data_IF_138478825374
#
_entry.id   IF_138478825374
#
_cell.length_a   1.000
_cell.length_b   1.000
_cell.length_c   1.000
_cell.angle_alpha   90.00
_cell.angle_beta   90.00
_cell.angle_gamma   90.00
#
_symmetry.space_group_name_H-M   'P 1'
#
loop_
_entity.id
_entity.type
_entity.pdbx_description
1 polymer ?
#
# COMPACT_ATOMS: atom_id res chain seq x y z
N UNK A 1 4.62 44.04 5.72
CA UNK A 1 5.82 45.29 5.68
C UNK A 1 6.44 44.37 7.51
N UNK A 2 7.09 43.19 8.16
CA UNK A 2 7.23 43.03 9.43
C UNK A 2 9.12 42.43 8.63
N UNK A 3 10.01 43.39 9.15
CA UNK A 3 11.48 43.19 9.13
C UNK A 3 12.57 42.12 9.75
N UNK A 4 12.47 41.02 9.03
CA UNK A 4 13.21 39.86 9.68
C UNK A 4 14.93 40.38 9.41
N UNK A 5 15.35 41.10 11.16
CA UNK A 5 16.88 41.11 10.77
C UNK A 5 18.05 39.78 11.02
N UNK A 6 18.30 39.57 10.25
CA UNK A 6 19.41 38.24 10.29
C UNK A 6 20.59 38.56 10.96
N UNK A 7 20.85 37.90 11.78
CA UNK A 7 22.22 37.92 12.88
C UNK A 7 23.26 36.82 12.42
N UNK A 8 23.97 37.21 11.08
CA UNK A 8 25.49 36.30 11.15
C UNK A 8 26.56 36.51 12.09
N UNK A 9 26.67 35.15 13.06
CA UNK A 9 28.11 35.03 13.54
C UNK A 9 29.35 34.37 12.91
N UNK A 10 30.16 34.69 12.73
CA UNK A 10 31.29 34.00 12.11
C UNK A 10 32.02 32.53 12.81
N UNK A 11 32.27 31.52 12.51
CA UNK A 11 33.34 30.53 12.89
C UNK A 11 34.49 30.82 13.18
N UNK A 12 35.39 30.21 14.25
CA UNK A 12 36.39 29.86 14.82
C UNK A 12 37.07 28.84 13.91
N UNK A 13 38.01 29.10 13.34
CA UNK A 13 38.66 27.56 13.04
C UNK A 13 39.57 26.62 14.50
N UNK A 14 39.59 25.92 14.23
CA UNK A 14 40.99 25.37 15.33
C UNK A 14 41.16 23.92 14.75
N UNK A 15 42.89 23.75 14.99
CA UNK A 15 42.99 22.50 14.33
C UNK A 15 43.15 21.17 14.73
N UNK A 16 43.06 20.57 14.13
CA UNK A 16 42.94 18.57 14.71
C UNK A 16 44.36 18.45 15.37
N UNK A 17 44.42 17.48 15.85
CA UNK A 17 45.67 16.61 16.14
C UNK A 17 45.09 14.89 15.54
N UNK A 18 45.93 13.74 14.73
CA UNK A 18 45.76 13.17 14.46
C UNK A 18 46.37 12.47 15.66
N UNK A 19 45.25 11.26 15.94
CA UNK A 19 45.74 9.88 16.53
C UNK A 19 45.44 8.84 16.18
N UNK A 20 46.40 8.02 16.08
CA UNK A 20 46.06 6.66 15.25
C UNK A 20 45.57 5.57 16.33
N UNK A 21 44.65 4.79 16.33
CA UNK A 21 44.95 3.90 17.04
C UNK A 21 43.96 2.63 16.27
N UNK A 22 44.69 1.19 16.57
CA UNK A 22 44.41 0.28 16.00
C UNK A 22 42.88 -0.81 16.25
N UNK A 23 42.33 -1.36 15.05
CA UNK A 23 41.41 -2.27 15.40
C UNK A 23 41.20 -3.68 16.29
N UNK A 24 40.55 -3.87 17.32
CA UNK A 24 40.74 -5.38 17.68
C UNK A 24 40.39 -5.88 16.64
N UNK A 25 41.08 -7.20 16.47
CA UNK A 25 40.36 -8.66 16.09
C UNK A 25 39.53 -9.29 16.75
N UNK A 26 38.21 -9.62 16.71
CA UNK A 26 37.58 -10.27 17.41
C UNK A 26 37.80 -11.80 16.85
N UNK A 27 38.59 -13.06 16.88
CA UNK A 27 38.82 -14.43 16.98
C UNK A 27 37.49 -14.65 17.59
N UNK A 28 36.45 -15.75 16.62
CA UNK A 28 35.47 -16.21 17.35
C UNK A 28 35.92 -17.29 17.63
N UNK A 29 35.52 -17.66 18.49
CA UNK A 29 35.35 -19.35 19.45
C UNK A 29 34.53 -20.60 19.10
N UNK A 30 35.21 -21.26 18.44
CA UNK A 30 34.20 -22.55 18.03
C UNK A 30 33.90 -23.19 19.54
N UNK A 31 32.56 -23.59 19.42
CA UNK A 31 32.71 -25.12 20.49
C UNK A 31 32.27 -25.89 19.90
N UNK A 32 32.64 -27.02 20.22
CA UNK A 32 32.34 -28.67 20.13
C UNK A 32 30.89 -29.12 20.13
N UNK A 33 30.09 -29.63 18.93
CA UNK A 33 29.27 -30.49 18.95
C UNK A 33 28.72 -31.56 20.37
N UNK A 34 27.71 -31.47 20.96
CA UNK A 34 27.19 -32.36 22.02
C UNK A 34 26.81 -33.64 21.00
N UNK A 35 27.05 -34.68 21.19
CA UNK A 35 26.06 -35.92 20.93
C UNK A 35 24.74 -36.13 21.11
N UNK A 36 24.13 -36.23 19.83
CA UNK A 36 22.33 -36.69 19.65
C UNK A 36 22.45 -38.39 19.45
N UNK A 37 21.63 -39.05 20.78
CA UNK A 37 21.20 -40.32 20.43
C UNK A 37 20.66 -40.32 19.35
N UNK A 38 20.58 -41.66 18.74
CA UNK A 38 19.28 -41.99 17.89
C UNK A 38 18.27 -42.02 18.02
N UNK A 39 17.34 -41.21 16.88
CA UNK A 39 15.66 -41.11 17.29
C UNK A 39 15.03 -42.23 16.52
N UNK A 40 14.15 -43.51 17.20
CA UNK A 40 13.84 -44.76 16.47
C UNK A 40 12.81 -44.50 15.03
N UNK A 41 13.55 -44.63 14.02
CA UNK A 41 12.57 -44.21 12.60
C UNK A 41 11.56 -45.30 12.77
N UNK A 42 10.66 -46.66 13.30
CA UNK A 42 9.90 -47.24 12.98
C UNK A 42 8.09 -46.86 13.23
N UNK A 43 8.25 -45.50 13.88
CA UNK A 43 6.59 -45.15 14.31
C UNK A 43 6.04 -44.37 13.18
N UNK A 44 6.61 -44.29 12.16
CA UNK A 44 6.00 -43.18 10.84
C UNK A 44 5.50 -43.58 9.95
N UNK A 45 5.25 -44.95 9.64
CA UNK A 45 5.74 -45.62 8.50
C UNK A 45 3.70 -46.18 8.26
N UNK A 46 2.83 -45.83 9.67
CA UNK A 46 1.82 -46.94 9.41
C UNK A 46 1.04 -45.73 9.41
N UNK A 47 0.88 -44.20 9.55
CA UNK A 47 -0.23 -43.26 9.87
C UNK A 47 -0.11 -42.48 8.37
N UNK A 48 0.73 -43.15 7.21
CA UNK A 48 0.64 -42.16 6.10
C UNK A 48 -0.12 -43.63 4.85
N UNK A 49 -0.64 -44.77 4.84
CA UNK A 49 -0.87 -45.38 4.34
C UNK A 49 -2.51 -45.35 4.64
N UNK A 50 -3.26 -45.02 5.42
CA UNK A 50 -4.96 -45.12 5.76
C UNK A 50 -5.05 -43.48 5.08
N UNK A 51 -4.64 -42.76 5.63
CA UNK A 51 -4.77 -41.45 4.64
C UNK A 51 -5.47 -41.63 3.15
N UNK A 52 -4.54 -42.24 2.30
CA UNK A 52 -4.31 -42.17 0.91
C UNK A 52 -5.50 -42.81 0.26
N UNK A 53 -5.61 -43.97 0.84
CA UNK A 53 -6.80 -44.54 0.27
C UNK A 53 -8.18 -43.93 0.81
N UNK A 54 -8.50 -43.47 1.53
CA UNK A 54 -9.56 -42.65 2.11
C UNK A 54 -9.52 -41.35 1.06
N UNK A 55 -9.03 -40.52 0.25
CA UNK A 55 -8.86 -39.92 -0.37
C UNK A 55 -9.34 -40.40 -1.92
N UNK A 56 -9.09 -41.56 -2.06
CA UNK A 56 -9.43 -42.26 -3.41
C UNK A 56 -10.55 -42.74 -3.54
N UNK A 57 -11.36 -42.83 -2.46
CA UNK A 57 -12.96 -43.35 -2.23
C UNK A 57 -13.73 -41.71 -2.11
N UNK A 58 -13.66 -41.24 -2.29
CA UNK A 58 -14.47 -40.06 -1.93
C UNK A 58 -13.86 -39.49 -3.63
N UNK A 59 -13.33 -39.47 -4.68
CA UNK A 59 -13.16 -39.07 -5.64
C UNK A 59 -13.83 -40.09 -6.95
N UNK A 60 -14.21 -41.26 -6.29
CA UNK A 60 -15.08 -41.87 -7.37
C UNK A 60 -16.73 -41.72 -7.34
N UNK A 61 -17.15 -41.14 -6.22
CA UNK A 61 -18.55 -41.00 -5.54
C UNK A 61 -19.47 -39.92 -6.00
N UNK A 62 -18.64 -38.79 -6.85
CA UNK A 62 -18.92 -37.28 -6.79
C UNK A 62 -18.63 -37.04 -8.81
N UNK A 63 -19.38 -37.96 -9.18
CA UNK A 63 -19.93 -37.83 -10.71
C UNK A 63 -21.23 -37.09 -10.89
N UNK A 64 -21.86 -35.61 -11.17
CA UNK A 64 -22.57 -35.34 -11.69
C UNK A 64 -23.29 -35.65 -13.12
N UNK A 65 -24.66 -36.24 -13.23
CA UNK A 65 -24.79 -36.90 -14.44
C UNK A 65 -25.24 -35.05 -15.47
N UNK A 66 -25.14 -35.45 -16.46
CA UNK A 66 -25.50 -34.45 -16.72
C UNK A 66 -27.49 -34.63 -17.43
N UNK A 67 -27.48 -33.21 -17.38
CA UNK A 67 -29.31 -32.65 -17.34
C UNK A 67 -28.75 -31.68 -17.95
N UNK A 68 -29.67 -31.85 -18.94
CA UNK A 68 -30.34 -31.18 -20.28
C UNK A 68 -30.21 -29.58 -20.07
N UNK A 69 -30.25 -28.68 -21.24
CA UNK A 69 -30.59 -27.13 -21.14
C UNK A 69 -31.79 -26.54 -20.42
N UNK A 70 -31.90 -25.71 -20.15
CA UNK A 70 -32.96 -24.66 -20.21
C UNK A 70 -32.49 -22.87 -19.98
N UNK A 71 -33.21 -22.60 -21.47
CA UNK A 71 -33.02 -20.86 -21.47
C UNK A 71 -33.34 -19.91 -20.90
N UNK A 72 -32.73 -19.02 -20.98
CA UNK A 72 -33.60 -17.99 -20.21
C UNK A 72 -33.56 -16.88 -19.19
N UNK A 73 -32.41 -16.28 -19.23
CA UNK A 73 -32.74 -14.86 -18.75
C UNK A 73 -30.82 -13.61 -19.36
N UNK A 74 -31.91 -13.31 -20.29
CA UNK A 74 -31.08 -12.03 -20.64
C UNK A 74 -30.43 -11.11 -19.70
N UNK A 75 -29.20 -10.70 -19.37
CA UNK A 75 -28.98 -9.91 -18.81
C UNK A 75 -28.56 -8.32 -19.67
N UNK A 76 -28.74 -7.25 -20.36
CA UNK A 76 -28.25 -6.68 -21.45
C UNK A 76 -27.22 -5.90 -20.73
N UNK A 77 -25.82 -6.19 -21.35
CA UNK A 77 -24.91 -5.14 -21.41
C UNK A 77 -23.24 -5.69 -21.52
N UNK A 78 -22.97 -6.89 -21.62
CA UNK A 78 -21.99 -7.32 -22.08
C UNK A 78 -21.95 -7.54 -23.50
N UNK A 79 -21.00 -7.12 -24.32
CA UNK A 79 -20.30 -7.05 -25.65
C UNK A 79 -20.03 -8.09 -25.67
N UNK A 80 -19.98 -9.38 -25.64
CA UNK A 80 -19.21 -10.68 -25.71
C UNK A 80 -18.90 -10.27 -26.76
N UNK A 81 -17.14 -10.92 -26.86
CA UNK A 81 -16.03 -10.80 -27.86
C UNK A 81 -16.09 -12.15 -28.44
N UNK A 82 -15.92 -12.34 -29.88
CA UNK A 82 -16.48 -13.58 -30.16
C UNK A 82 -14.95 -14.52 -30.51
N UNK A 83 -14.59 -15.20 -29.38
CA UNK A 83 -13.22 -16.01 -29.69
C UNK A 83 -12.76 -16.28 -30.98
N UNK A 84 -11.75 -16.20 -31.74
CA UNK A 84 -11.26 -16.44 -33.17
C UNK A 84 -10.39 -17.83 -32.98
N UNK A 85 -10.85 -18.86 -31.33
CA UNK A 85 -10.14 -19.86 -31.64
C UNK A 85 -8.26 -20.31 -31.91
N UNK A 86 -8.00 -19.16 -31.61
CA UNK A 86 -6.43 -18.61 -31.87
C UNK A 86 -6.08 -18.66 -30.41
N UNK A 87 -4.65 -19.35 -29.78
CA UNK A 87 -4.13 -18.83 -28.71
C UNK A 87 -2.86 -18.13 -29.33
N UNK A 88 -2.70 -16.96 -28.48
CA UNK A 88 -1.72 -16.17 -28.24
C UNK A 88 -0.57 -16.58 -27.07
N UNK A 89 0.64 -17.04 -27.23
CA UNK A 89 1.32 -17.52 -25.88
C UNK A 89 2.77 -16.72 -26.12
N UNK A 90 2.81 -15.94 -24.73
CA UNK A 90 4.13 -14.92 -25.17
C UNK A 90 5.31 -15.22 -23.67
N UNK A 91 6.45 -15.44 -24.18
CA UNK A 91 7.22 -15.80 -22.57
C UNK A 91 7.75 -14.21 -22.08
N UNK A 92 7.43 -13.76 -20.84
CA UNK A 92 7.82 -12.97 -20.08
C UNK A 92 8.95 -12.78 -19.05
N UNK A 93 9.95 -12.48 -19.08
CA UNK A 93 10.96 -12.35 -17.88
C UNK A 93 10.92 -11.06 -17.06
N UNK A 94 12.19 -11.16 -16.17
CA UNK A 94 12.44 -9.88 -15.30
C UNK A 94 13.94 -9.54 -15.82
N UNK A 95 14.01 -8.07 -16.08
CA UNK A 95 15.48 -7.59 -16.14
C UNK A 95 15.83 -6.66 -15.16
N UNK A 96 16.32 -6.53 -14.15
CA UNK A 96 16.21 -5.66 -13.11
C UNK A 96 14.78 -5.06 -12.39
N UNK A 97 14.27 -3.97 -12.35
CA UNK A 97 13.27 -3.83 -12.38
C UNK A 97 12.00 -3.65 -12.94
N UNK A 98 12.02 -4.54 -14.09
CA UNK A 98 11.35 -4.11 -15.54
C UNK A 98 10.73 -5.64 -15.98
N UNK A 99 9.41 -6.04 -16.36
CA UNK A 99 9.34 -6.99 -17.36
C UNK A 99 9.82 -7.06 -18.74
N UNK A 100 10.04 -8.45 -19.21
CA UNK A 100 10.76 -8.31 -20.20
C UNK A 100 9.73 -9.47 -21.51
N UNK A 101 9.15 -9.27 -22.54
CA UNK A 101 9.05 -7.55 -23.14
C UNK A 101 8.07 -7.13 -21.48
N UNK A 102 7.56 -5.89 -21.35
CA UNK A 102 6.99 -5.16 -21.06
C UNK A 102 6.00 -4.55 -21.26
N UNK A 103 5.44 -4.95 -22.58
CA UNK A 103 4.14 -4.57 -23.74
C UNK A 103 4.34 -5.59 -24.87
N UNK A 104 2.87 -6.37 -24.96
CA UNK A 104 2.65 -7.30 -25.99
C UNK A 104 1.14 -6.78 -26.57
N UNK A 105 1.36 -7.17 -27.79
CA UNK A 105 0.10 -6.86 -28.69
C UNK A 105 -0.66 -8.40 -29.03
N UNK A 106 -1.67 -8.45 -28.76
CA UNK A 106 -2.99 -9.38 -28.72
C UNK A 106 -3.97 -9.01 -29.25
N UNK A 107 -4.62 -10.07 -30.77
CA UNK A 107 -5.72 -9.65 -31.52
C UNK A 107 -6.84 -10.16 -30.52
N UNK A 108 -7.87 -8.79 -30.73
CA UNK A 108 -9.02 -8.95 -30.03
C UNK A 108 -9.73 -10.83 -30.12
N UNK A 109 -9.97 -11.63 -29.33
CA UNK A 109 -10.24 -12.54 -29.69
C UNK A 109 -9.83 -13.87 -29.35
N UNK A 110 -8.29 -13.24 -29.33
CA UNK A 110 -7.45 -14.50 -29.05
C UNK A 110 -7.31 -15.23 -27.57
N UNK A 111 -7.12 -15.79 -27.32
CA UNK A 111 -7.07 -16.59 -25.95
C UNK A 111 -5.42 -16.44 -25.35
N UNK A 112 -5.35 -15.51 -24.33
CA UNK A 112 -3.68 -14.50 -24.11
C UNK A 112 -3.16 -15.90 -22.64
N UNK A 113 -1.92 -16.67 -23.20
CA UNK A 113 -1.51 -17.39 -22.22
C UNK A 113 0.36 -16.57 -22.02
N UNK A 114 0.53 -16.76 -20.78
CA UNK A 114 1.70 -16.10 -20.37
C UNK A 114 2.80 -16.77 -19.85
N UNK A 115 3.81 -16.94 -20.49
CA UNK A 115 4.85 -18.37 -19.42
C UNK A 115 5.88 -17.08 -18.73
N UNK A 116 4.96 -16.70 -17.46
CA UNK A 116 5.99 -16.06 -16.25
C UNK A 116 7.15 -16.60 -16.19
N UNK A 117 8.92 -16.20 -16.03
CA UNK A 117 9.61 -16.35 -15.51
C UNK A 117 10.39 -15.65 -15.21
N UNK A 118 10.71 -15.73 -13.51
CA UNK A 118 11.35 -14.56 -12.76
C UNK A 118 12.48 -15.28 -13.08
N UNK A 119 13.57 -14.17 -14.06
CA UNK A 119 14.82 -14.04 -14.20
C UNK A 119 15.77 -13.33 -14.06
N UNK A 120 15.25 -12.36 -12.81
CA UNK A 120 15.49 -11.32 -11.60
C UNK A 120 16.77 -11.99 -10.74
N UNK A 121 16.93 -11.05 -10.02
CA UNK A 121 18.03 -11.94 -8.69
C UNK A 121 17.14 -11.96 -7.16
N UNK A 122 16.11 -11.53 -6.83
CA UNK A 122 15.10 -11.10 -5.98
C UNK A 122 13.98 -12.25 -6.35
N UNK A 123 12.45 -12.30 -5.53
CA UNK A 123 11.45 -12.59 -5.62
C UNK A 123 10.83 -11.68 -6.19
N UNK A 124 10.16 -12.13 -7.20
CA UNK A 124 8.89 -11.39 -8.42
C UNK A 124 7.70 -12.09 -8.20
N UNK A 125 6.94 -11.01 -8.62
CA UNK A 125 5.44 -11.82 -9.49
C UNK A 125 5.32 -11.03 -10.40
N UNK A 126 3.81 -11.67 -10.92
CA UNK A 126 3.19 -11.08 -12.28
C UNK A 126 1.68 -10.81 -11.71
N UNK A 127 1.13 -10.37 -11.76
CA UNK A 127 -0.31 -9.96 -11.11
C UNK A 127 -1.26 -9.23 -12.36
N UNK A 128 -2.34 -9.82 -12.86
CA UNK A 128 -3.01 -8.88 -13.67
C UNK A 128 -4.49 -8.39 -13.63
N UNK A 129 -4.86 -7.42 -13.86
CA UNK A 129 -6.06 -6.78 -12.89
C UNK A 129 -7.03 -7.42 -13.53
N UNK A 130 -7.60 -8.46 -14.10
CA UNK A 130 -8.18 -9.64 -14.16
C UNK A 130 -7.97 -10.72 -12.73
N UNK A 131 -7.36 -10.37 -12.18
CA UNK A 131 -7.02 -10.81 -10.73
C UNK A 131 -6.13 -12.56 -11.05
N UNK A 132 -5.69 -12.83 -12.17
CA UNK A 132 -4.28 -13.94 -12.69
C UNK A 132 -3.19 -13.62 -12.06
N UNK A 133 -2.92 -14.42 -11.47
CA UNK A 133 -1.04 -14.52 -10.52
C UNK A 133 -0.62 -15.40 -10.81
N UNK A 134 0.78 -14.92 -10.60
CA UNK A 134 1.93 -16.23 -10.54
C UNK A 134 1.70 -16.68 -9.24
N UNK A 135 1.72 -16.01 -8.37
CA UNK A 135 2.22 -15.56 -6.93
C UNK A 135 3.62 -15.20 -7.05
N UNK A 136 4.52 -15.15 -5.67
CA UNK A 136 5.49 -15.05 -5.78
C UNK A 136 6.65 -16.05 -5.56
N UNK A 137 7.51 -15.48 -7.03
CA UNK A 137 8.23 -16.75 -7.42
C UNK A 137 9.89 -16.43 -7.21
N UNK A 138 10.36 -17.53 -6.58
CA UNK A 138 12.10 -17.28 -6.60
C UNK A 138 12.79 -17.12 -7.91
N UNK A 139 14.04 -16.92 -7.93
CA UNK A 139 14.43 -16.61 -9.39
C UNK A 139 15.10 -17.76 -9.37
N UNK A 140 14.31 -17.89 -11.20
CA UNK A 140 14.60 -19.28 -12.10
C UNK A 140 13.50 -19.92 -12.16
N UNK A 141 12.64 -19.53 -11.34
CA UNK A 141 10.91 -19.93 -11.22
C UNK A 141 10.07 -19.76 -12.62
N UNK A 142 9.78 -20.55 -12.63
CA UNK A 142 8.15 -20.21 -14.13
C UNK A 142 7.04 -20.80 -13.82
N UNK A 143 6.07 -19.89 -13.75
CA UNK A 143 4.55 -19.95 -13.95
C UNK A 143 4.03 -19.65 -15.13
N UNK A 144 2.90 -20.39 -15.85
CA UNK A 144 1.95 -20.34 -16.77
C UNK A 144 0.66 -19.88 -16.39
N UNK A 145 0.75 -18.71 -16.95
CA UNK A 145 -0.62 -17.55 -16.35
C UNK A 145 -1.70 -17.45 -17.94
N UNK A 146 -2.90 -18.15 -17.74
CA UNK A 146 -3.83 -18.27 -18.63
C UNK A 146 -4.89 -16.94 -18.22
N UNK A 147 -4.74 -15.53 -19.71
CA UNK A 147 -5.89 -14.76 -18.64
C UNK A 147 -7.04 -14.79 -19.84
N UNK A 148 -7.32 -15.82 -20.54
CA UNK A 148 -8.72 -15.85 -21.37
C UNK A 148 -8.33 -15.44 -22.41
N UNK A 149 -9.66 -15.06 -22.83
CA UNK A 149 -10.11 -13.85 -24.03
C UNK A 149 -9.85 -12.75 -24.08
N UNK A 150 -8.77 -12.34 -24.89
CA UNK A 150 -8.65 -11.06 -24.84
C UNK A 150 -10.15 -10.35 -25.40
N UNK A 151 -10.50 -9.41 -24.53
CA UNK A 151 -11.58 -8.05 -25.14
C UNK A 151 -11.32 -6.70 -25.07
N UNK A 152 -10.07 -6.45 -24.52
CA UNK A 152 -9.98 -5.31 -24.26
C UNK A 152 -8.20 -5.16 -23.94
N UNK A 153 -7.55 -3.67 -24.07
CA UNK A 153 -6.24 -3.36 -23.40
C UNK A 153 -6.90 -3.88 -21.55
N UNK A 154 -5.52 -4.06 -21.39
CA UNK A 154 -5.10 -4.48 -19.94
C UNK A 154 -3.83 -4.90 -18.93
N UNK A 155 -3.71 -4.17 -18.22
CA UNK A 155 -1.83 -4.20 -17.16
C UNK A 155 -2.01 -5.55 -16.28
N UNK A 156 -0.76 -5.32 -16.12
CA UNK A 156 -0.19 -6.60 -15.11
C UNK A 156 1.16 -5.58 -14.61
N UNK A 157 1.17 -6.00 -13.58
CA UNK A 157 2.03 -5.74 -12.17
C UNK A 157 3.07 -6.42 -11.40
N UNK A 158 4.12 -5.85 -10.96
CA UNK A 158 4.83 -6.84 -9.70
C UNK A 158 4.27 -6.41 -8.77
N UNK A 159 3.11 -7.32 -7.48
CA UNK A 159 2.80 -6.90 -6.69
C UNK A 159 3.43 -6.39 -5.48
N UNK A 160 4.83 -6.56 -5.11
CA UNK A 160 5.35 -6.82 -4.23
C UNK A 160 5.84 -5.16 -3.57
N UNK A 161 6.34 -5.27 -2.40
CA UNK A 161 6.26 -3.63 -1.92
C UNK A 161 7.37 -3.06 -2.93
N UNK A 162 6.48 -1.46 -3.97
CA UNK A 162 8.01 -0.63 -4.23
C UNK A 162 8.18 -0.74 -5.62
N UNK A 163 7.64 -1.90 -5.81
CA UNK A 163 8.15 -2.57 -7.39
C UNK A 163 7.22 -2.32 -8.61
N UNK A 164 6.05 -1.93 -8.46
CA UNK A 164 5.17 -1.30 -9.02
C UNK A 164 5.36 -0.14 -9.57
N UNK A 165 5.58 0.85 -8.13
CA UNK A 165 6.03 2.38 -8.35
C UNK A 165 7.32 2.42 -8.89
N UNK A 166 8.42 1.51 -9.03
CA UNK A 166 9.36 1.51 -9.53
C UNK A 166 9.31 1.36 -11.01
N UNK A 167 7.84 1.15 -11.55
CA UNK A 167 8.04 1.07 -13.12
C UNK A 167 7.79 -0.40 -13.74
N UNK A 168 7.52 -1.65 -12.40
CA UNK A 168 7.74 -2.91 -12.66
C UNK A 168 6.02 -3.41 -13.62
N UNK A 169 5.97 -3.05 -14.58
CA UNK A 169 4.54 -3.17 -15.27
C UNK A 169 4.67 -3.38 -16.00
N UNK A 170 3.74 -4.32 -17.29
CA UNK A 170 3.79 -4.59 -18.24
C UNK A 170 2.22 -4.42 -18.67
N UNK A 171 1.90 -3.87 -20.09
CA UNK A 171 0.70 -3.59 -20.93
C UNK A 171 0.72 -4.80 -21.74
N UNK A 172 -0.61 -5.20 -22.27
CA UNK A 172 -1.28 -5.84 -22.75
C UNK A 172 -2.45 -4.93 -23.76
N UNK A 173 -1.77 -4.98 -25.43
CA UNK A 173 -2.86 -4.11 -26.12
C UNK A 173 -2.90 -5.18 -27.07
N UNK A 174 -4.33 -4.48 -26.96
CA UNK A 174 -5.34 -5.35 -27.74
C UNK A 174 -6.10 -4.62 -29.09
N UNK A 175 -5.24 -5.34 -30.06
CA UNK A 175 -5.39 -5.32 -31.92
C UNK A 175 -6.19 -5.25 -32.35
N UNK A 176 -7.00 -4.93 -32.89
CA UNK A 176 -8.25 -5.43 -34.20
C UNK A 176 -9.44 -5.19 -33.29
N UNK A 177 -9.91 -4.05 -32.39
CA UNK A 177 -10.98 -4.06 -31.60
C UNK A 177 -11.46 -2.81 -32.62
N UNK A 178 -12.33 -2.74 -33.02
CA UNK A 178 -12.81 -1.14 -34.07
C UNK A 178 -13.46 -0.80 -32.94
N UNK A 179 -12.55 1.02 -32.44
CA UNK A 179 -13.10 1.56 -31.17
C UNK A 179 -14.07 2.74 -32.41
N UNK A 180 -15.27 2.98 -31.78
CA UNK A 180 -15.85 4.24 -32.61
C UNK A 180 -14.78 5.44 -32.14
N UNK A 181 -14.04 6.00 -33.38
CA UNK A 181 -13.87 7.54 -33.53
C UNK A 181 -13.66 8.48 -31.93
N UNK A 182 -11.76 8.41 -32.37
CA UNK A 182 -11.49 9.91 -31.99
C UNK A 182 -10.49 9.93 -33.08
N UNK A 183 -10.77 10.63 -34.57
CA UNK A 183 -9.40 11.08 -35.38
C UNK A 183 -8.48 12.25 -34.25
N UNK A 184 -7.85 12.09 -33.92
CA UNK A 184 -6.75 13.07 -33.82
C UNK A 184 -5.05 13.63 -34.35
N UNK A 185 -5.00 14.13 -35.36
CA UNK A 185 -3.83 14.13 -36.13
C UNK A 185 -2.85 14.96 -35.19
N UNK A 186 -1.80 14.39 -35.08
CA UNK A 186 -0.94 15.02 -34.39
C UNK A 186 0.02 16.33 -34.99
N UNK A 187 -0.36 17.29 -33.87
CA UNK A 187 0.94 18.65 -34.05
C UNK A 187 2.07 18.81 -33.11
N UNK A 188 3.35 19.16 -34.00
CA UNK A 188 4.19 19.35 -32.97
C UNK A 188 4.16 20.37 -31.81
N UNK A 189 4.42 19.82 -30.31
CA UNK A 189 4.43 20.26 -29.29
C UNK A 189 6.25 21.12 -29.04
N UNK A 190 5.68 22.36 -28.81
CA UNK A 190 6.74 23.46 -27.85
C UNK A 190 6.60 23.37 -26.32
N UNK A 191 7.58 22.60 -25.91
CA UNK A 191 7.55 22.85 -24.48
C UNK A 191 7.73 24.12 -23.55
N UNK A 192 6.01 24.02 -23.16
CA UNK A 192 5.92 25.15 -21.78
C UNK A 192 5.45 24.21 -20.65
N UNK A 193 6.28 24.34 -19.56
CA UNK A 193 6.08 24.30 -18.44
C UNK A 193 5.02 24.79 -17.76
N UNK A 194 3.57 24.80 -18.06
CA UNK A 194 2.50 25.12 -17.41
C UNK A 194 2.12 23.82 -16.70
N UNK A 195 2.32 23.33 -15.12
CA UNK A 195 1.75 23.02 -14.10
C UNK A 195 -0.12 23.27 -14.48
N UNK A 196 -0.11 22.90 -15.14
CA UNK A 196 -2.20 23.14 -15.32
C UNK A 196 -2.46 21.40 -15.10
N UNK A 197 -2.71 21.46 -13.58
CA UNK A 197 -3.97 20.31 -12.93
C UNK A 197 -5.39 20.31 -13.79
N UNK A 198 -5.06 19.33 -14.95
CA UNK A 198 -6.00 18.57 -15.51
C UNK A 198 -7.12 18.27 -14.56
N UNK A 199 -8.32 19.27 -14.32
CA UNK A 199 -9.45 19.24 -14.28
C UNK A 199 -9.87 17.86 -13.97
N UNK A 200 -10.23 16.83 -12.91
CA UNK A 200 -10.75 15.34 -13.50
C UNK A 200 -11.87 15.90 -13.33
N UNK A 201 -12.49 14.95 -14.00
CA UNK A 201 -14.23 14.76 -14.24
C UNK A 201 -14.46 13.75 -12.80
N UNK A 202 -13.96 13.73 -11.73
CA UNK A 202 -14.14 13.12 -10.78
C UNK A 202 -15.68 13.30 -10.19
N UNK A 203 -16.13 12.90 -9.18
CA UNK A 203 -17.34 12.91 -8.31
C UNK A 203 -17.77 14.31 -7.74
N UNK A 204 -16.52 14.70 -7.10
CA UNK A 204 -16.29 16.15 -6.40
C UNK A 204 -15.00 17.35 -7.30
N UNK A 205 -15.39 18.44 -6.99
CA UNK A 205 -14.40 19.51 -8.45
C UNK A 205 -13.42 19.80 -6.75
N UNK A 206 -12.04 20.48 -7.21
CA UNK A 206 -11.92 21.03 -6.19
C UNK A 206 -11.94 21.71 -5.20
N UNK A 207 -12.63 22.60 -6.06
CA UNK A 207 -13.87 24.06 -5.30
C UNK A 207 -14.96 23.23 -4.19
N UNK A 208 -15.44 22.11 -4.95
CA UNK A 208 -16.42 21.59 -4.27
C UNK A 208 -15.90 21.05 -2.32
N UNK A 209 -14.86 20.97 -2.64
CA UNK A 209 -13.42 19.89 -1.61
C UNK A 209 -13.52 20.94 -0.63
N UNK A 210 -12.70 22.33 -1.42
CA UNK A 210 -12.29 23.45 -0.51
C UNK A 210 -13.79 24.23 0.05
N UNK A 211 -14.77 24.14 -0.50
CA UNK A 211 -15.72 25.00 0.36
C UNK A 211 -16.28 23.81 1.29
N UNK A 212 -16.13 22.54 1.09
CA UNK A 212 -16.87 21.69 2.05
C UNK A 212 -15.79 21.77 3.60
N UNK A 213 -14.30 21.99 3.41
CA UNK A 213 -13.15 22.36 4.03
C UNK A 213 -13.33 23.32 4.73
N UNK A 214 -14.16 24.48 4.46
CA UNK A 214 -13.97 25.72 5.04
C UNK A 214 -15.57 25.69 6.13
N UNK A 215 -16.51 24.41 6.06
CA UNK A 215 -17.48 24.65 6.67
C UNK A 215 -17.16 23.47 8.06
N UNK A 216 -16.27 22.81 8.46
CA UNK A 216 -16.07 21.89 8.59
C UNK A 216 -14.65 22.09 9.81
N UNK A 217 -14.65 21.73 11.17
CA UNK A 217 -13.55 21.75 12.18
C UNK A 217 -12.32 20.99 11.20
N UNK A 218 -11.49 21.84 10.81
CA UNK A 218 -10.35 20.97 10.79
C UNK A 218 -9.27 20.32 11.80
N UNK A 219 -8.70 19.21 11.46
CA UNK A 219 -8.54 18.04 12.43
C UNK A 219 -7.61 18.39 13.08
N UNK A 220 -7.16 18.53 14.67
CA UNK A 220 -6.22 18.97 15.04
C UNK A 220 -5.03 18.40 14.89
N UNK A 221 -3.73 18.44 14.43
CA UNK A 221 -2.53 18.27 13.64
C UNK A 221 -1.96 18.06 15.26
N UNK A 222 -1.86 18.78 16.08
CA UNK A 222 -1.20 18.95 17.56
C UNK A 222 -0.46 17.11 17.87
N UNK A 223 0.61 16.93 18.03
CA UNK A 223 0.93 16.00 18.67
C UNK A 223 0.97 15.81 20.42
N UNK A 224 0.22 15.35 20.78
CA UNK A 224 0.46 14.95 22.53
C UNK A 224 1.92 14.79 22.81
N UNK A 225 2.39 15.20 24.26
CA UNK A 225 3.75 14.84 24.62
C UNK A 225 3.80 12.86 24.83
N UNK A 226 4.58 12.53 24.32
CA UNK A 226 4.80 10.97 24.71
C UNK A 226 4.47 11.06 25.90
N UNK A 227 4.20 10.17 26.83
CA UNK A 227 4.02 9.48 28.66
C UNK A 227 5.45 8.71 28.26
N UNK A 228 5.99 8.11 29.83
CA UNK A 228 6.91 7.80 30.70
C UNK A 228 6.88 6.00 30.57
N UNK A 229 5.41 5.54 30.23
CA UNK A 229 5.33 4.24 30.12
C UNK A 229 6.32 3.68 28.54
N UNK A 230 6.40 2.58 29.07
CA UNK A 230 7.59 1.57 28.53
C UNK A 230 6.67 0.30 27.89
N UNK A 231 5.62 -0.16 28.60
CA UNK A 231 4.71 -1.03 28.03
C UNK A 231 3.32 -0.54 27.41
N UNK A 232 2.94 -0.20 26.46
CA UNK A 232 1.95 0.35 25.64
C UNK A 232 0.65 -0.63 25.24
N UNK A 233 -0.61 -0.27 25.28
CA UNK A 233 -1.65 -1.06 25.26
C UNK A 233 -2.23 -0.47 24.19
N UNK A 234 -2.70 -1.15 23.24
CA UNK A 234 -3.82 -0.29 22.17
C UNK A 234 -4.62 -1.57 22.00
N UNK A 235 -5.90 -1.14 21.44
CA UNK A 235 -7.22 -1.34 20.84
C UNK A 235 -7.35 -0.84 19.86
N UNK A 236 -7.46 -1.90 18.37
CA UNK A 236 -7.81 -1.26 17.18
C UNK A 236 -8.95 -2.16 16.69
N UNK A 237 -10.04 -1.12 16.55
CA UNK A 237 -11.69 -1.98 16.22
C UNK A 237 -11.20 -1.11 14.66
N UNK A 238 -11.87 -2.31 13.92
CA UNK A 238 -12.01 -1.96 12.42
C UNK A 238 -13.33 -1.84 12.45
N UNK A 239 -13.82 -0.91 11.64
CA UNK A 239 -15.24 -1.14 11.20
C UNK A 239 -15.10 0.13 9.68
N UNK A 240 -16.07 -0.47 8.85
CA UNK A 240 -16.54 0.31 8.15
C UNK A 240 -17.58 1.12 8.03
N UNK A 241 -17.49 2.38 7.67
CA UNK A 241 -18.68 3.66 7.99
C UNK A 241 -18.92 4.61 6.77
N UNK A 242 -19.97 5.25 6.71
CA UNK A 242 -19.82 6.34 5.60
C UNK A 242 -19.16 7.49 6.39
N UNK A 243 -18.42 8.30 5.47
CA UNK A 243 -17.96 9.58 5.92
C UNK A 243 -18.12 10.36 4.94
N UNK A 244 -18.46 11.69 4.89
CA UNK A 244 -19.00 12.96 4.02
C UNK A 244 -17.56 13.60 3.64
N UNK A 245 -17.64 13.68 2.63
CA UNK A 245 -16.70 14.17 1.53
C UNK A 245 -17.01 15.78 0.86
N UNK A 246 -18.42 16.02 0.40
CA UNK A 246 -18.91 17.36 0.14
C UNK A 246 -20.23 17.15 1.10
N UNK A 247 -21.19 18.46 0.65
CA UNK A 247 -22.07 18.04 1.15
C UNK A 247 -22.86 17.71 0.59
N UNK A 248 -22.51 17.31 -0.89
CA UNK A 248 -23.63 16.48 -1.69
C UNK A 248 -23.10 15.25 -1.66
N UNK A 249 -21.89 14.96 -1.52
CA UNK A 249 -21.03 13.20 -1.54
C UNK A 249 -20.49 12.81 -0.06
N UNK A 250 -21.00 11.37 -0.52
CA UNK A 250 -20.30 10.67 0.91
C UNK A 250 -19.22 9.55 0.16
N UNK A 251 -18.59 8.88 1.09
CA UNK A 251 -17.99 7.74 0.71
C UNK A 251 -18.15 6.68 1.83
N UNK A 252 -17.75 5.42 1.18
CA UNK A 252 -17.54 4.92 2.00
C UNK A 252 -16.02 4.55 2.98
N UNK A 253 -15.57 4.35 3.99
CA UNK A 253 -14.30 4.56 4.58
C UNK A 253 -14.17 3.36 5.73
N UNK A 254 -13.11 2.43 5.59
CA UNK A 254 -12.73 1.42 6.21
C UNK A 254 -11.39 1.73 7.64
N UNK A 255 -11.61 1.74 8.40
CA UNK A 255 -11.37 2.71 9.73
C UNK A 255 -10.84 1.95 10.74
N UNK A 256 -9.61 2.35 11.23
CA UNK A 256 -9.31 1.56 12.98
C UNK A 256 -9.58 2.74 13.69
N UNK A 257 -10.78 2.34 14.90
CA UNK A 257 -11.17 3.15 15.91
C UNK A 257 -12.20 4.52 15.63
N UNK A 258 -12.99 3.84 14.20
CA UNK A 258 -13.71 5.18 13.65
C UNK A 258 -13.27 6.29 12.44
N UNK A 259 -12.16 6.13 12.48
CA UNK A 259 -10.96 7.49 12.05
C UNK A 259 -10.49 6.93 10.82
N UNK A 260 -10.05 7.96 10.20
CA UNK A 260 -9.26 8.04 8.84
C UNK A 260 -8.36 9.31 8.38
N UNK A 261 -6.95 9.36 8.45
CA UNK A 261 -6.26 8.36 9.34
C UNK A 261 -6.90 7.72 10.56
N UNK A 262 -6.27 6.55 11.20
CA UNK A 262 -6.58 6.18 12.57
C UNK A 262 -5.63 6.73 13.63
N UNK A 263 -6.28 6.06 14.54
CA UNK A 263 -5.32 7.12 15.74
C UNK A 263 -3.71 7.18 15.33
N UNK A 264 -3.18 8.15 16.34
CA UNK A 264 -1.82 8.38 16.26
C UNK A 264 -1.02 8.04 17.48
N UNK A 265 -0.08 7.26 17.35
CA UNK A 265 0.55 6.68 18.47
C UNK A 265 2.33 7.10 18.76
N UNK A 266 2.33 7.06 19.93
CA UNK A 266 3.49 8.01 20.04
C UNK A 266 4.39 7.02 21.39
N UNK A 267 5.49 6.80 21.15
CA UNK A 267 7.00 6.58 22.56
C UNK A 267 8.41 6.36 21.93
N UNK A 268 8.99 5.69 22.56
CA UNK A 268 10.06 6.05 22.58
C UNK A 268 11.03 4.69 22.32
N UNK A 269 12.55 4.75 21.97
CA UNK A 269 13.06 3.61 21.37
C UNK A 269 13.14 2.72 22.54
N UNK A 270 12.87 1.39 22.40
CA UNK A 270 12.73 0.50 23.50
C UNK A 270 11.08 0.31 24.03
N UNK A 271 10.50 0.64 23.79
CA UNK A 271 9.29 0.78 23.88
C UNK A 271 8.53 -0.97 23.81
N UNK A 272 7.80 -1.03 24.43
CA UNK A 272 6.76 -2.44 23.95
C UNK A 272 5.49 -1.93 23.76
N UNK A 273 5.08 -2.58 22.45
CA UNK A 273 3.70 -2.20 22.24
C UNK A 273 2.86 -2.93 22.01
N UNK A 274 1.96 -3.25 22.88
CA UNK A 274 0.76 -4.73 22.47
C UNK A 274 -0.33 -4.06 22.57
N UNK A 275 -0.49 -4.92 21.10
CA UNK A 275 -1.27 -4.44 20.41
C UNK A 275 -3.09 -5.46 20.17
N UNK A 276 -4.18 -5.31 20.43
CA UNK A 276 -4.91 -5.92 20.12
C UNK A 276 -6.35 -5.15 19.04
N UNK A 277 -6.14 -6.23 17.94
CA UNK A 277 -6.50 -5.70 16.49
C UNK A 277 -7.81 -6.55 16.74
N UNK A 278 -9.41 -5.98 16.40
CA UNK A 278 -11.09 -6.65 16.55
C UNK A 278 -11.47 -6.11 15.15
N UNK A 279 -11.90 -7.22 14.72
CA UNK A 279 -12.71 -6.96 13.38
C UNK A 279 -13.88 -6.41 13.73
N UNK A 280 -14.73 -5.71 13.50
CA UNK A 280 -16.14 -5.28 13.38
C UNK A 280 -16.49 -5.19 11.95
N UNK A 281 -15.93 -5.42 11.11
CA UNK A 281 -16.16 -5.09 9.58
C UNK A 281 -17.08 -6.25 9.15
N UNK A 282 -16.96 -5.91 8.02
CA UNK A 282 -18.16 -6.77 7.45
C UNK A 282 -16.89 -7.94 6.05
N UNK A 283 -15.50 -7.63 6.05
CA UNK A 283 -14.65 -8.18 5.64
C UNK A 283 -12.90 -8.52 5.85
N UNK A 284 -12.33 -9.48 5.65
CA UNK A 284 -11.17 -9.36 6.29
C UNK A 284 -10.45 -8.46 6.22
N UNK A 285 -9.56 -7.99 7.75
CA UNK A 285 -8.91 -7.15 7.85
C UNK A 285 -7.28 -7.70 8.78
N UNK A 286 -6.31 -6.75 8.43
CA UNK A 286 -5.18 -7.01 8.83
C UNK A 286 -4.73 -5.29 9.63
N UNK A 287 -3.50 -5.73 10.80
CA UNK A 287 -2.76 -4.64 10.96
C UNK A 287 -1.49 -4.85 10.93
N UNK A 288 -0.83 -3.83 10.27
CA UNK A 288 1.04 -4.30 9.96
C UNK A 288 1.65 -2.52 10.77
N UNK A 289 2.34 -2.92 11.38
CA UNK A 289 3.44 -2.06 11.98
C UNK A 289 4.84 -1.94 11.73
N UNK A 290 4.69 -0.93 10.49
CA UNK A 290 6.57 -1.13 10.13
C UNK A 290 7.03 -0.87 10.91
N UNK A 291 7.18 0.25 12.48
CA UNK A 291 7.57 0.15 13.50
C UNK A 291 8.79 -1.01 14.06
N UNK A 292 7.65 -2.00 13.70
CA UNK A 292 7.80 -3.23 14.72
C UNK A 292 9.24 -4.22 13.93
N UNK A 293 8.84 -3.81 12.68
CA UNK A 293 10.44 -5.21 12.03
C UNK A 293 9.79 -6.02 12.16
N UNK A 294 9.04 -6.60 12.20
CA UNK A 294 8.26 -8.12 12.38
C UNK A 294 8.05 -8.43 10.84
N UNK A 295 7.90 -9.59 10.24
CA UNK A 295 7.47 -10.03 8.96
C UNK A 295 6.02 -10.47 9.31
N UNK A 296 5.12 -9.51 8.95
CA UNK A 296 3.65 -9.70 8.60
C UNK A 296 2.79 -10.64 8.36
N UNK A 297 3.05 -11.39 7.09
CA UNK A 297 2.23 -12.77 7.38
C UNK A 297 2.24 -13.58 8.62
N UNK A 298 2.77 -13.43 9.25
CA UNK A 298 2.81 -14.37 10.74
C UNK A 298 2.20 -13.89 11.88
N UNK A 299 2.73 -12.68 12.23
CA UNK A 299 2.02 -12.32 13.69
C UNK A 299 0.75 -10.88 13.54
N UNK A 300 0.88 -10.82 11.91
CA UNK A 300 -0.35 -9.32 11.75
C UNK A 300 -0.82 -9.75 10.72
N UNK A 301 -1.35 -11.19 10.75
CA UNK A 301 -2.39 -11.87 9.49
C UNK A 301 -3.61 -11.06 9.47
N UNK A 302 -4.19 -11.27 8.40
CA UNK A 302 -5.45 -11.20 8.05
C UNK A 302 -6.24 -11.89 9.08
N UNK A 303 -7.37 -11.12 9.80
CA UNK A 303 -8.71 -11.99 9.95
C UNK A 303 -10.18 -11.88 9.81
N UNK A 304 -10.49 -12.85 10.05
CA UNK A 304 -12.06 -12.59 9.71
C UNK A 304 -12.63 -11.41 10.03
N UNK A 305 -14.73 -11.29 9.96
CA UNK A 305 -15.17 -10.98 10.72
C UNK A 305 -15.41 -11.29 12.32
N UNK A 306 -15.70 -10.47 13.19
CA UNK A 306 -15.56 -11.04 14.58
C UNK A 306 -14.84 -11.41 15.61
N UNK A 307 -13.39 -11.68 14.58
CA UNK A 307 -12.31 -12.35 14.63
C UNK A 307 -11.41 -11.06 15.71
N UNK A 308 -10.43 -11.66 16.64
CA UNK A 308 -9.60 -10.62 17.39
C UNK A 308 -8.42 -11.32 17.18
N UNK A 309 -6.72 -10.36 17.16
CA UNK A 309 -5.39 -10.91 17.19
C UNK A 309 -4.89 -10.21 17.86
N UNK A 310 -3.91 -10.48 19.28
CA UNK A 310 -3.07 -9.85 19.75
C UNK A 310 -1.66 -10.43 19.49
N UNK A 311 -1.15 -9.35 18.96
CA UNK A 311 0.25 -9.73 19.12
C UNK A 311 1.38 -8.21 20.27
N UNK A 312 2.60 -8.20 19.80
CA UNK A 312 3.70 -7.51 20.39
C UNK A 312 4.70 -7.20 19.60
N UNK A 313 4.92 -5.87 19.83
CA UNK A 313 6.40 -5.55 18.70
C UNK A 313 7.71 -4.55 19.85
N UNK A 314 8.46 -4.69 19.61
CA UNK A 314 9.58 -3.43 20.46
C UNK A 314 9.55 -1.92 19.56
N UNK A 315 9.53 -1.24 20.12
CA UNK A 315 10.05 -0.05 18.73
C UNK A 315 11.47 -0.10 18.85
N UNK A 316 12.54 -0.68 17.44
CA UNK A 316 13.53 -0.29 17.86
C UNK A 316 14.57 0.75 17.40
N UNK A 317 13.63 1.28 16.16
CA UNK A 317 14.20 2.42 15.19
C UNK A 317 13.31 3.77 15.87
N UNK A 318 14.14 5.16 15.80
CA UNK A 318 12.98 6.44 15.75
C UNK A 318 12.69 7.00 14.88
N UNK A 319 11.33 7.26 14.40
CA UNK A 319 11.10 7.93 13.62
C UNK A 319 9.99 8.66 13.45
N UNK A 320 8.71 8.53 12.38
CA UNK A 320 7.26 8.34 12.46
C UNK A 320 7.19 7.22 11.14
N UNK A 321 6.49 6.28 11.91
CA UNK A 321 6.47 4.95 10.85
C UNK A 321 4.99 4.71 10.87
N UNK A 322 4.96 4.10 9.26
CA UNK A 322 3.27 3.50 8.51
C UNK A 322 3.04 2.92 9.68
N UNK A 323 1.31 2.77 9.97
CA UNK A 323 0.47 1.07 9.76
C UNK A 323 -0.76 1.58 9.27
N UNK A 324 -1.08 0.57 8.79
CA UNK A 324 -2.53 -0.37 7.76
C UNK A 324 -2.38 -1.43 7.66
N UNK A 325 -3.60 -1.66 7.08
CA UNK A 325 -4.04 -2.70 6.72
C UNK A 325 -3.60 -3.37 5.73
N UNK A 326 -2.62 -4.69 5.86
CA UNK A 326 -2.19 -5.42 4.84
C UNK A 326 -3.12 -6.36 3.77
N UNK A 327 -4.42 -6.44 3.95
CA UNK A 327 -5.04 -7.33 3.12
C UNK A 327 -5.01 -7.17 2.17
N UNK A 328 -5.20 -7.97 1.37
CA UNK A 328 -5.36 -7.63 -0.20
C UNK A 328 -6.56 -7.75 -0.91
N UNK A 329 -6.32 -6.48 -1.65
CA UNK A 329 -6.02 -6.08 -2.26
C UNK A 329 -5.32 -4.69 -1.32
N UNK A 330 -4.09 -4.73 -0.73
CA UNK A 330 -3.50 -3.57 0.21
C UNK A 330 -4.03 -2.00 0.12
N UNK A 331 -3.95 -1.60 -1.17
CA UNK A 331 -4.26 -0.47 -1.86
C UNK A 331 -5.25 0.22 -1.40
N UNK A 332 -6.70 -0.47 -1.94
CA UNK A 332 -7.61 -0.51 -1.81
C UNK A 332 -8.29 -0.12 0.01
N UNK A 333 -7.59 -0.87 0.63
CA UNK A 333 -7.46 -1.06 2.07
C UNK A 333 -7.11 0.63 2.87
N UNK A 334 -5.85 1.19 1.86
CA UNK A 334 -5.31 1.96 2.32
C UNK A 334 -6.06 3.15 1.43
N UNK A 335 -6.29 3.68 0.53
CA UNK A 335 -7.35 4.25 -0.01
C UNK A 335 -8.67 4.48 0.48
N UNK A 336 -9.25 3.42 1.25
CA UNK A 336 -10.62 3.69 2.22
C UNK A 336 -10.27 4.39 3.55
N UNK A 337 -8.97 4.47 3.85
CA UNK A 337 -8.71 4.75 5.18
C UNK A 337 -7.87 4.30 6.11
N UNK A 338 -7.35 2.94 6.10
CA UNK A 338 -6.73 2.00 6.92
C UNK A 338 -5.65 2.51 7.04
N UNK A 339 -5.02 3.28 7.50
CA UNK A 339 -3.86 3.65 7.91
C UNK A 339 -3.78 4.84 9.24
N UNK A 340 -2.43 4.82 9.15
CA UNK A 340 -2.14 5.90 10.49
C UNK A 340 -0.88 5.93 10.53
N UNK A 341 -0.36 6.54 11.56
CA UNK A 341 0.96 6.82 12.01
C UNK A 341 1.32 5.92 13.64
N UNK A 342 2.76 5.82 13.69
CA UNK A 342 3.27 5.34 15.00
C UNK A 342 4.29 6.37 15.40
N UNK A 343 4.52 7.20 16.29
CA UNK A 343 5.75 8.04 16.23
C UNK A 343 6.78 7.64 17.61
N UNK A 344 7.78 7.45 17.24
CA UNK A 344 9.05 6.96 18.41
C UNK A 344 9.86 7.80 18.25
N UNK A 345 9.84 8.07 19.69
CA UNK A 345 10.98 9.48 20.08
C UNK A 345 12.08 8.84 19.95
N UNK A 346 13.27 9.53 19.81
CA UNK A 346 14.59 9.43 19.74
C UNK A 346 15.05 9.42 21.28
N UNK A 347 16.02 8.92 21.93
CA UNK A 347 16.25 9.31 23.03
C UNK A 347 17.01 10.67 23.61
N UNK A 348 17.53 11.38 22.32
CA UNK A 348 18.25 12.78 22.49
C UNK A 348 17.09 13.89 21.68
N UNK A 349 15.77 13.52 22.06
CA UNK A 349 14.82 14.66 20.69
C UNK A 349 14.85 15.72 21.49
N UNK A 350 15.62 16.81 21.05
CA UNK A 350 15.27 18.44 21.56
C UNK A 350 13.99 18.67 22.40
N UNK A 351 13.97 19.60 22.90
CA UNK A 351 12.31 19.83 22.86
C UNK A 351 12.00 21.00 22.06
N UNK A 352 11.02 21.13 21.68
CA UNK A 352 10.52 22.37 21.33
C UNK A 352 9.13 23.00 21.58
N UNK A 353 8.46 24.47 21.54
CA UNK A 353 7.01 24.45 21.54
C UNK A 353 5.90 23.93 21.02
N UNK A 354 5.79 23.61 19.76
CA UNK A 354 5.01 22.51 19.20
C UNK A 354 5.46 21.51 18.52
N UNK A 355 4.27 20.63 18.45
CA UNK A 355 4.16 19.66 17.96
C UNK A 355 3.35 19.43 16.62
N UNK A 356 3.65 18.78 15.49
CA UNK A 356 2.70 18.36 14.77
C UNK A 356 2.78 17.46 13.61
N UNK A 357 2.11 17.14 13.68
CA UNK A 357 1.56 15.61 12.33
C UNK A 357 0.66 15.81 10.70
N UNK A 358 1.78 15.68 10.23
CA UNK A 358 1.20 16.08 8.82
C UNK A 358 1.18 14.37 8.51
N UNK A 359 0.42 13.65 8.56
CA UNK A 359 0.09 12.19 7.41
C UNK A 359 -0.37 12.90 5.67
N UNK A 360 0.47 12.79 4.58
CA UNK A 360 -0.48 12.66 3.26
C UNK A 360 -0.95 11.85 2.71
N UNK A 361 -2.18 11.54 2.21
CA UNK A 361 -2.38 11.04 1.40
C UNK A 361 -3.53 11.06 0.11
N UNK A 362 -3.87 10.00 -0.38
CA UNK A 362 -4.51 10.08 -1.74
C UNK A 362 -5.78 10.15 -1.53
N UNK A 363 -6.95 10.52 -2.18
CA UNK A 363 -8.14 10.38 -2.03
C UNK A 363 -8.43 9.83 -3.83
N UNK A 364 -9.21 8.94 -3.88
CA UNK A 364 -9.54 8.34 -5.31
C UNK A 364 -11.24 7.90 -4.72
N UNK A 365 -12.29 8.88 -4.99
CA UNK A 365 -13.34 9.04 -4.44
C UNK A 365 -14.64 8.21 -6.02
N UNK A 366 -15.20 7.08 -5.31
CA UNK A 366 -16.31 6.29 -6.04
C UNK A 366 -17.64 7.61 -6.28
N UNK A 367 -18.43 6.95 -6.49
CA UNK A 367 -19.56 7.28 -6.82
C UNK A 367 -20.31 7.59 -5.26
N UNK A 368 -21.34 8.42 -5.10
CA UNK A 368 -22.03 8.76 -3.35
C UNK A 368 -21.93 7.64 -3.61
N UNK A 369 -21.63 7.46 -1.74
CA UNK A 369 -21.77 5.84 -0.63
C UNK A 369 -20.87 4.97 -1.43
N UNK A 370 -19.83 5.11 -1.61
CA UNK A 370 -18.88 3.98 -2.57
C UNK A 370 -17.66 4.15 -1.45
N UNK A 371 -16.87 3.27 -2.07
CA UNK A 371 -15.63 2.76 -1.79
C UNK A 371 -14.68 3.45 -2.61
N UNK A 372 -13.30 3.62 -2.24
CA UNK A 372 -12.42 4.53 -3.80
C UNK A 372 -12.69 3.48 -4.75
N UNK A 373 -12.47 4.41 -6.15
CA UNK A 373 -12.42 3.56 -7.10
C UNK A 373 -11.43 3.38 -7.75
N UNK A 374 -11.22 1.80 -7.65
CA UNK A 374 -10.31 0.53 -7.70
C UNK A 374 -9.51 1.28 -9.63
N UNK A 375 -10.50 1.83 -10.59
CA UNK A 375 -10.14 2.43 -12.10
C UNK A 375 -9.03 3.63 -11.81
N UNK A 376 -9.24 4.81 -11.02
CA UNK A 376 -8.61 5.62 -10.87
C UNK A 376 -7.64 5.38 -9.86
N UNK A 377 -7.54 4.45 -8.84
CA UNK A 377 -6.43 3.94 -8.04
C UNK A 377 -5.58 3.65 -8.84
N UNK A 378 -5.94 2.63 -10.00
CA UNK A 378 -4.70 1.79 -10.81
C UNK A 378 -4.06 2.66 -11.79
N UNK A 379 -5.02 3.46 -12.15
CA UNK A 379 -4.50 4.67 -13.39
C UNK A 379 -3.33 5.88 -12.00
N UNK A 380 -3.04 5.91 -10.77
CA UNK A 380 -2.43 6.74 -10.26
C UNK A 380 -2.88 8.46 -10.37
N UNK A 381 -4.43 8.06 -10.76
CA UNK A 381 -5.26 9.19 -10.55
C UNK A 381 -6.14 9.93 -9.24
N UNK A 382 -5.61 10.37 -8.23
CA UNK A 382 -6.37 11.17 -7.19
C UNK A 382 -7.00 11.82 -7.57
N UNK A 383 -8.39 12.11 -6.89
CA UNK A 383 -9.46 13.09 -7.25
C UNK A 383 -8.52 14.39 -6.06
N UNK A 384 -8.17 13.89 -5.17
CA UNK A 384 -7.49 15.10 -4.29
C UNK A 384 -6.64 14.44 -3.16
N UNK A 385 -5.34 15.55 -3.12
CA UNK A 385 -4.46 15.13 -2.22
C UNK A 385 -4.95 16.02 -0.80
N UNK A 386 -4.54 14.81 0.20
CA UNK A 386 -5.01 15.36 1.65
C UNK A 386 -4.02 15.34 2.87
N UNK A 387 -3.73 16.49 3.56
CA UNK A 387 -3.30 15.28 4.86
C UNK A 387 -3.96 15.76 5.79
N UNK A 388 -4.14 14.66 6.78
CA UNK A 388 -4.59 14.29 8.17
C UNK A 388 -6.27 14.13 7.42
N UNK A 389 -6.54 13.13 6.19
CA UNK A 389 -7.46 12.81 5.71
C UNK A 389 -8.41 13.51 5.19
N UNK A 390 -7.99 14.92 5.02
CA UNK A 390 -9.69 15.79 4.75
C UNK A 390 -8.48 16.61 3.92
N UNK A 391 -9.13 17.02 2.80
CA UNK A 391 -8.52 17.76 1.22
C UNK A 391 -8.59 19.52 2.04
N UNK A 392 -7.64 20.28 1.90
CA UNK A 392 -7.41 21.31 1.71
C UNK A 392 -8.07 21.78 3.20
N UNK A 393 -8.15 20.95 4.14
CA UNK A 393 -8.30 21.67 6.13
C UNK A 393 -7.68 22.61 6.09
N UNK A 394 -6.25 22.18 6.29
CA UNK A 394 -5.30 23.75 6.88
C UNK A 394 -5.46 24.63 6.13
N UNK A 395 -6.15 24.84 4.47
CA UNK A 395 -5.73 25.98 3.35
C UNK A 395 -6.98 26.80 4.18
N UNK A 396 -8.15 26.46 4.80
CA UNK A 396 -9.22 27.10 4.96
C UNK A 396 -9.07 27.31 6.92
N UNK A 397 -8.52 26.34 7.27
CA UNK A 397 -8.31 26.54 8.65
C UNK A 397 -6.43 26.78 8.75
N UNK A 398 -5.96 27.61 9.06
CA UNK A 398 -3.89 27.34 9.26
C UNK A 398 -4.31 27.43 10.29
N UNK A 399 -2.58 26.59 10.34
CA UNK A 399 -2.14 26.48 11.74
C UNK A 399 -1.58 27.53 12.61
N UNK A 400 -1.83 27.94 13.20
CA UNK A 400 -0.82 29.17 13.74
C UNK A 400 0.10 28.49 14.69
N UNK A 401 0.70 29.32 14.86
CA UNK A 401 1.97 29.45 15.33
C UNK A 401 2.71 30.85 15.80
N UNK A 402 3.06 31.57 16.70
CA UNK A 402 4.19 32.30 17.20
C UNK A 402 4.91 32.95 16.92
N UNK A 403 5.39 33.79 16.19
CA UNK A 403 6.93 34.25 16.44
C UNK A 403 8.24 34.02 17.03
N UNK A 404 8.71 33.41 17.14
CA UNK A 404 10.32 32.75 17.94
C UNK A 404 9.95 31.53 18.35
N UNK A 405 8.68 30.41 18.32
CA UNK A 405 8.20 29.59 18.36
C UNK A 405 9.40 28.38 17.81
N UNK A 406 9.70 27.66 18.64
CA UNK A 406 10.33 26.21 17.72
C UNK A 406 9.41 25.59 17.10
N UNK A 407 9.18 25.08 15.76
CA UNK A 407 8.00 24.11 15.59
C UNK A 407 8.77 22.44 15.28
N UNK A 408 8.17 21.40 15.47
CA UNK A 408 8.57 20.08 14.99
C UNK A 408 7.48 19.93 14.18
N UNK A 409 7.48 19.12 12.80
CA UNK A 409 6.72 18.76 11.89
C UNK A 409 6.85 17.30 11.72
N UNK A 410 6.15 16.20 12.17
CA UNK A 410 6.52 14.91 11.59
C UNK A 410 5.77 14.67 10.18
N UNK A 411 6.13 14.46 9.42
CA UNK A 411 5.41 14.45 8.22
C UNK A 411 5.87 12.76 7.77
N UNK A 412 4.69 12.14 7.36
CA UNK A 412 4.47 11.15 6.63
C UNK A 412 3.65 10.73 5.40
N UNK A 413 3.94 10.01 4.51
CA UNK A 413 3.44 9.83 3.50
C UNK A 413 2.83 8.53 3.21
N UNK A 414 1.44 8.08 3.36
CA UNK A 414 0.69 7.03 3.68
C UNK A 414 0.40 6.26 2.30
N UNK A 415 0.28 6.97 1.27
CA UNK A 415 0.18 6.87 -0.13
C UNK A 415 -1.42 7.01 -0.35
N UNK A 416 -1.88 5.59 -1.26
CA UNK A 416 -1.22 4.33 -1.04
C UNK A 416 -0.51 4.39 -2.42
N UNK A 417 0.05 5.39 -3.26
CA UNK A 417 0.89 5.15 -4.58
C UNK A 417 1.82 6.64 -4.77
N UNK A 418 1.44 7.81 -4.81
CA UNK A 418 2.07 8.69 -4.86
C UNK A 418 3.00 8.76 -3.66
N UNK A 419 4.44 9.47 -4.29
CA UNK A 419 4.90 10.26 -3.34
C UNK A 419 4.80 11.64 -2.97
N UNK A 420 4.96 11.93 -1.41
CA UNK A 420 4.45 13.30 -1.24
C UNK A 420 6.38 14.21 -0.68
N UNK A 421 5.79 15.45 -0.84
CA UNK A 421 7.22 16.14 -0.82
C UNK A 421 6.51 17.52 -0.12
N UNK A 422 6.95 17.56 1.35
CA UNK A 422 6.65 18.52 1.85
C UNK A 422 7.65 19.93 1.80
N UNK A 423 7.50 20.64 1.84
CA UNK A 423 8.16 22.11 2.20
C UNK A 423 7.35 23.23 2.70
N UNK A 424 7.68 23.97 3.09
CA UNK A 424 7.30 25.50 3.96
C UNK A 424 7.54 26.49 2.88
N UNK A 425 6.40 27.22 2.26
CA UNK A 425 7.54 28.37 1.68
C UNK A 425 8.03 29.47 2.31
N UNK A 426 8.88 29.75 1.76
CA UNK A 426 9.93 31.16 1.84
C UNK A 426 10.75 30.79 3.65
N UNK A 427 11.06 29.70 4.08
CA UNK A 427 11.46 29.02 4.87
C UNK A 427 12.33 27.96 4.65
N UNK A 428 13.69 27.75 5.15
CA UNK A 428 14.48 26.81 5.65
C UNK A 428 14.17 25.63 6.96
N UNK A 429 14.49 24.50 7.12
CA UNK A 429 14.29 23.61 8.33
C UNK A 429 15.43 22.53 8.35
N UNK A 430 15.34 21.88 9.18
CA UNK A 430 16.61 20.88 9.61
C UNK A 430 15.78 19.77 9.70
#
# INVERSE_FOLDING_TARGET
>A
MADLTLSSSPSPHSDAPKESSARPTLKARVSPAGDHAPVNRTAGAIVGVVSVVALALAVFLSSPSATTAQEGATVPGASSVTATGHTTRVAVGVEGMSFTPNHIEVPVGDRLIVDFTNSGDQRHDLVFESGVTSGSLATGETKELDLGIVSGDMEGWCSLPGHRQAGMTIHVQAVGASSPGSSSTPAPSTHSHDHGHGASSGPASPTELTDYAATIDARDPVLPPATNETERHYTFTVTEQTARVTDSLTRETWTFNGDAPGPILRGHVGDTFHITLVNNGTMSHSLDFHAGLVAPDNVMRSIEPGQSLDYTFVAKNAGIWLYHCSTAPMSMHIANGMFGAVIIDPTDLDGVDREYVMIASELYLGGDGQSADASLLSALQPNAMAFNGVPFQYKAHPIEVKTGERVRVWVMDAGPNLATTFHVVGTQFD
#
